data_IF_115433517712
#
_entry.id   IF_115433517712
#
_cell.length_a   1.000
_cell.length_b   1.000
_cell.length_c   1.000
_cell.angle_alpha   90.00
_cell.angle_beta   90.00
_cell.angle_gamma   90.00
#
_symmetry.space_group_name_H-M   'P 1'
#
loop_
_entity.id
_entity.type
_entity.pdbx_description
1 polymer ?
#
# COMPACT_ATOMS: atom_id res chain seq x y z
N UNK A 1 23.48 -28.13 -2.47
CA UNK A 1 22.15 -27.11 -2.52
C UNK A 1 22.48 -25.90 -1.96
N UNK A 2 22.12 -25.35 -2.41
CA UNK A 2 22.29 -23.70 -3.03
C UNK A 2 21.80 -22.73 -2.57
N UNK A 3 21.64 -21.86 -1.71
CA UNK A 3 20.66 -20.56 -1.47
C UNK A 3 20.15 -19.87 -2.64
N UNK A 4 18.63 -19.28 -2.37
CA UNK A 4 18.34 -18.66 -3.51
C UNK A 4 18.47 -17.10 -3.55
N UNK A 5 18.91 -16.34 -4.58
CA UNK A 5 19.02 -15.23 -4.53
C UNK A 5 18.09 -14.09 -3.59
N UNK A 6 17.89 -13.05 -3.04
CA UNK A 6 17.11 -12.53 -2.49
C UNK A 6 15.52 -11.87 -3.15
N UNK A 7 15.95 -11.21 -4.58
CA UNK A 7 14.97 -11.51 -5.29
C UNK A 7 13.93 -12.11 -5.71
N UNK A 8 14.67 -13.55 -6.38
CA UNK A 8 13.92 -14.76 -6.24
C UNK A 8 13.09 -14.80 -4.90
N UNK A 9 13.80 -14.80 -4.03
CA UNK A 9 12.54 -15.32 -2.65
C UNK A 9 12.01 -14.21 -2.21
N UNK A 10 12.19 -13.32 -2.21
CA UNK A 10 11.07 -12.00 -2.44
C UNK A 10 9.56 -11.91 -3.61
N UNK A 11 10.51 -12.49 -4.88
CA UNK A 11 8.81 -12.95 -5.72
C UNK A 11 7.83 -14.09 -5.44
N UNK A 12 9.09 -15.36 -5.09
CA UNK A 12 8.48 -16.29 -4.23
C UNK A 12 7.18 -15.93 -3.56
N UNK A 13 7.72 -15.36 -1.92
CA UNK A 13 7.01 -14.98 -1.14
C UNK A 13 5.67 -13.76 -1.64
N UNK A 14 6.13 -12.77 -2.01
CA UNK A 14 4.96 -12.29 -2.52
C UNK A 14 4.06 -12.78 -3.59
N UNK A 15 4.06 -13.24 -4.66
CA UNK A 15 3.17 -14.49 -5.37
C UNK A 15 2.28 -15.40 -4.80
N UNK A 16 2.65 -15.77 -3.44
CA UNK A 16 1.71 -16.43 -2.44
C UNK A 16 1.01 -15.51 -2.21
N UNK A 17 1.16 -14.04 -2.07
CA UNK A 17 0.02 -13.31 -1.00
C UNK A 17 -0.84 -12.48 -2.84
N UNK A 18 -0.09 -12.04 -4.04
CA UNK A 18 -0.79 -11.38 -4.66
C UNK A 18 -0.95 -12.65 -5.29
N UNK A 19 -1.76 -13.14 -5.82
CA UNK A 19 -2.61 -14.37 -7.08
C UNK A 19 -2.63 -13.72 -8.16
N UNK A 20 -3.39 -12.99 -7.96
CA UNK A 20 -4.51 -12.23 -9.27
C UNK A 20 -4.77 -10.62 -9.08
N UNK A 21 -5.32 -9.86 -9.57
CA UNK A 21 -5.81 -8.61 -9.62
C UNK A 21 -6.86 -8.79 -8.60
N UNK A 22 -7.37 -9.57 -8.39
CA UNK A 22 -8.37 -9.44 -7.25
C UNK A 22 -7.63 -9.60 -6.05
N UNK A 23 -6.50 -10.01 -5.53
CA UNK A 23 -5.80 -9.95 -4.67
C UNK A 23 -5.36 -8.34 -4.13
N UNK A 24 -4.60 -8.07 -5.65
CA UNK A 24 -4.34 -6.72 -5.12
C UNK A 24 -5.45 -5.94 -4.63
N UNK A 25 -6.35 -5.76 -5.66
CA UNK A 25 -7.82 -4.93 -5.54
C UNK A 25 -8.08 -4.86 -4.27
N UNK A 26 -8.25 -6.27 -3.15
CA UNK A 26 -8.89 -6.90 -2.33
C UNK A 26 -7.91 -6.37 -0.74
N UNK A 27 -6.70 -6.34 -0.99
CA UNK A 27 -5.57 -5.66 -0.19
C UNK A 27 -5.46 -4.49 0.27
N UNK A 28 -5.54 -3.93 -1.47
CA UNK A 28 -5.75 -1.67 -1.43
C UNK A 28 -6.57 -1.56 -0.81
N UNK A 29 -8.30 -2.21 -1.14
CA UNK A 29 -9.12 -1.73 0.01
C UNK A 29 -9.40 -2.15 1.30
N UNK A 30 -8.41 -3.39 1.64
CA UNK A 30 -8.62 -3.79 3.38
C UNK A 30 -7.61 -2.37 4.03
N UNK A 31 -6.34 -1.82 3.38
CA UNK A 31 -5.79 -0.67 4.09
C UNK A 31 -6.52 0.89 4.03
N UNK A 32 -7.46 0.64 3.03
CA UNK A 32 -8.42 1.90 2.79
C UNK A 32 -9.02 1.55 3.89
N UNK A 33 -10.11 0.41 4.28
CA UNK A 33 -10.88 0.55 5.65
C UNK A 33 -10.03 0.53 7.37
N UNK A 34 -8.87 0.18 7.22
CA UNK A 34 -7.79 -0.27 8.21
C UNK A 34 -7.34 1.53 8.39
N UNK A 35 -7.98 2.27 7.45
CA UNK A 35 -7.75 3.69 7.51
C UNK A 35 -8.66 4.44 7.85
N UNK A 36 -9.73 3.73 8.35
CA UNK A 36 -11.12 4.17 8.15
C UNK A 36 -11.46 5.16 7.22
N UNK A 37 -11.33 4.74 5.73
CA UNK A 37 -12.01 5.11 4.64
C UNK A 37 -13.60 5.10 4.78
N UNK A 38 -14.37 6.02 4.38
CA UNK A 38 -15.82 5.71 4.14
C UNK A 38 -15.95 5.57 2.68
N UNK A 39 -15.34 6.72 1.82
CA UNK A 39 -15.49 6.67 0.42
C UNK A 39 -14.13 5.77 -0.07
N UNK A 40 -14.24 4.84 -0.59
CA UNK A 40 -13.26 3.99 -1.74
C UNK A 40 -13.50 3.73 -3.04
N UNK A 41 -12.86 4.64 -4.10
CA UNK A 41 -13.24 4.22 -5.59
C UNK A 41 -11.70 3.53 -6.02
N UNK A 42 -12.31 2.47 -7.06
CA UNK A 42 -11.77 1.18 -7.81
C UNK A 42 -11.77 2.04 -9.09
N UNK A 43 -10.59 1.95 -9.79
CA UNK A 43 -10.74 1.64 -11.26
C UNK A 43 -9.57 0.99 -11.70
N UNK A 44 -10.06 -0.06 -12.71
CA UNK A 44 -9.58 -0.41 -13.51
C UNK A 44 -9.45 -0.32 -14.80
N UNK A 45 -8.09 -0.58 -15.20
CA UNK A 45 -7.80 -0.48 -16.88
C UNK A 45 -7.56 -1.09 -17.61
N UNK A 46 -7.92 -1.80 -18.51
CA UNK A 46 -7.81 -2.96 -18.67
C UNK A 46 -8.39 -4.09 -18.06
N UNK A 47 -9.11 -3.98 -17.29
CA UNK A 47 -9.52 -5.13 -16.64
C UNK A 47 -8.36 -5.03 -15.17
N UNK A 48 -8.02 -4.47 -14.68
CA UNK A 48 -6.21 -4.41 -14.26
C UNK A 48 -5.56 -5.14 -14.55
N UNK A 49 -4.48 -4.66 -15.87
CA UNK A 49 -4.12 -5.52 -16.45
C UNK A 49 -3.43 -4.49 -16.48
N UNK A 50 -3.60 -3.36 -17.16
CA UNK A 50 -2.67 -1.77 -17.32
C UNK A 50 -2.07 -1.34 -16.34
N UNK A 51 -3.66 -1.37 -15.95
CA UNK A 51 -3.56 -0.05 -14.19
C UNK A 51 -4.67 -0.64 -13.02
N UNK A 52 -4.27 -0.82 -12.20
CA UNK A 52 -4.84 -0.71 -10.69
C UNK A 52 -5.12 0.58 -10.10
N UNK A 53 -6.00 1.36 -10.12
CA UNK A 53 -5.93 2.58 -8.97
C UNK A 53 -7.17 2.16 -7.58
N UNK A 54 -6.84 2.56 -6.63
CA UNK A 54 -7.63 2.69 -5.69
C UNK A 54 -7.63 4.23 -4.87
N UNK A 55 -8.42 4.79 -4.86
CA UNK A 55 -8.68 5.94 -4.00
C UNK A 55 -9.37 5.93 -2.86
N UNK A 56 -8.92 6.76 -1.67
CA UNK A 56 -9.48 6.81 -0.82
C UNK A 56 -9.58 8.09 0.17
N UNK A 57 -10.68 8.07 1.72
CA UNK A 57 -10.88 9.37 2.01
C UNK A 57 -10.39 8.84 3.44
N UNK A 58 -9.61 7.89 3.94
CA UNK A 58 -8.81 7.49 4.79
C UNK A 58 -8.04 8.43 5.16
N UNK A 59 -7.37 8.09 6.40
CA UNK A 59 -6.42 9.06 7.41
C UNK A 59 -4.97 9.51 6.70
N UNK A 60 -4.68 8.57 5.79
CA UNK A 60 -3.75 8.63 5.03
C UNK A 60 -1.84 7.95 5.60
N UNK A 61 -0.86 8.41 4.69
CA UNK A 61 0.19 7.66 5.25
C UNK A 61 1.26 9.37 5.94
N UNK A 62 1.22 8.93 7.08
CA UNK A 62 2.20 10.40 7.79
C UNK A 62 3.79 10.20 6.78
N UNK A 63 4.10 11.34 7.27
CA UNK A 63 5.39 11.44 6.07
C UNK A 63 6.43 10.56 7.15
N UNK A 64 6.82 10.37 7.97
CA UNK A 64 7.50 9.87 9.10
C UNK A 64 7.44 7.94 8.38
N UNK A 65 6.52 7.74 8.20
CA UNK A 65 6.18 5.93 7.64
C UNK A 65 6.56 6.26 6.94
N UNK A 66 6.45 7.15 5.49
CA UNK A 66 6.29 6.88 3.85
C UNK A 66 7.79 6.27 3.89
N UNK A 67 8.91 6.22 4.52
CA UNK A 67 10.48 5.33 3.98
C UNK A 67 10.09 3.96 4.21
N UNK A 68 9.46 3.65 4.77
CA UNK A 68 8.84 1.83 5.33
C UNK A 68 7.66 1.87 5.33
N UNK A 69 6.79 2.40 4.25
CA UNK A 69 5.36 2.29 4.04
C UNK A 69 4.57 0.44 2.95
N UNK A 70 6.10 0.60 2.68
CA UNK A 70 6.05 -0.46 1.22
C UNK A 70 7.20 -1.44 1.85
N UNK A 71 7.79 -1.66 3.15
CA UNK A 71 8.72 -2.48 3.44
C UNK A 71 8.04 -3.49 3.72
N UNK A 72 8.58 -4.83 3.84
CA UNK A 72 7.46 -6.04 4.43
C UNK A 72 8.27 -6.45 5.85
N UNK A 73 7.24 -6.43 6.42
CA UNK A 73 6.94 -7.07 7.85
C UNK A 73 7.16 -5.19 8.65
N UNK A 74 6.77 -4.24 8.12
CA UNK A 74 6.54 -2.97 8.89
C UNK A 74 4.97 -2.97 8.88
N UNK A 75 4.20 -2.42 9.68
CA UNK A 75 2.61 -2.38 10.35
C UNK A 75 2.88 -1.17 11.29
N UNK A 76 1.32 -0.49 11.07
CA UNK A 76 1.01 0.65 12.25
C UNK A 76 -0.06 -0.23 13.08
N UNK A 77 -0.23 -1.42 12.47
CA UNK A 77 -1.33 -2.40 13.39
C UNK A 77 -1.20 -2.92 14.22
N UNK A 78 -0.08 -3.79 14.96
CA UNK A 78 -0.37 -4.53 15.89
C UNK A 78 1.41 -3.96 16.15
N UNK A 79 1.72 -4.12 17.59
CA UNK A 79 3.13 -3.81 17.75
C UNK A 79 3.73 -4.90 18.75
N UNK A 80 2.79 -5.96 19.38
CA UNK A 80 3.29 -7.25 19.95
C UNK A 80 2.73 -8.75 19.39
N UNK A 81 2.67 -9.64 20.00
CA UNK A 81 2.35 -10.61 20.06
C UNK A 81 0.88 -10.71 20.66
N UNK A 82 0.63 -10.32 21.73
CA UNK A 82 -0.96 -10.15 22.55
C UNK A 82 -1.61 -9.61 21.46
N UNK A 83 -1.29 -8.56 20.60
CA UNK A 83 -2.01 -8.14 19.44
C UNK A 83 -2.93 -8.84 18.61
N UNK A 84 -2.27 -10.16 18.53
CA UNK A 84 -2.49 -10.70 17.56
C UNK A 84 -3.45 -11.89 18.16
N UNK A 85 -4.24 -11.76 19.63
CA UNK A 85 -5.15 -12.49 20.08
C UNK A 85 -6.26 -11.54 19.95
N UNK A 86 -6.57 -10.14 19.49
CA UNK A 86 -7.53 -9.51 19.47
C UNK A 86 -7.02 -8.24 17.82
N UNK A 87 -7.03 -9.08 17.06
CA UNK A 87 -6.90 -8.44 15.63
C UNK A 87 -8.24 -7.66 15.36
N UNK A 88 -8.67 -6.65 15.15
CA UNK A 88 -9.44 -5.41 15.25
C UNK A 88 -9.54 -4.82 13.33
N UNK A 89 -8.20 -5.13 12.48
CA UNK A 89 -7.62 -4.85 11.30
C UNK A 89 -7.85 -5.76 10.06
N UNK A 90 -7.33 -5.27 9.06
CA UNK A 90 -7.48 -6.57 8.00
C UNK A 90 -5.85 -6.74 7.61
N UNK A 91 -4.87 -5.29 7.62
CA UNK A 91 -3.99 -5.74 7.17
C UNK A 91 -2.83 -5.33 8.27
N UNK A 92 -2.51 -6.68 9.01
CA UNK A 92 -1.46 -6.54 10.25
C UNK A 92 -0.46 -7.26 9.95
N UNK A 93 0.05 -8.03 8.90
CA UNK A 93 1.17 -8.71 8.59
C UNK A 93 2.48 -7.70 8.06
N UNK A 94 1.89 -6.63 7.68
CA UNK A 94 3.10 -5.47 6.51
C UNK A 94 3.73 -6.18 5.87
N UNK A 95 2.56 -6.70 4.88
CA UNK A 95 3.20 -7.42 3.26
C UNK A 95 2.70 -7.26 2.26
N UNK A 96 1.52 -6.61 2.23
CA UNK A 96 0.64 -6.27 0.96
C UNK A 96 1.69 -5.24 0.47
N UNK A 97 2.00 -4.24 0.38
CA UNK A 97 2.58 -3.55 -0.18
C UNK A 97 3.31 -3.40 -1.18
N UNK A 98 4.58 -4.10 0.32
CA UNK A 98 5.77 -4.68 -0.45
C UNK A 98 5.67 -6.01 -1.60
N UNK A 99 4.50 -6.75 -1.24
CA UNK A 99 4.31 -7.63 -1.80
C UNK A 99 3.72 -6.85 -3.37
N UNK A 100 2.90 -5.98 -3.65
CA UNK A 100 2.38 -5.26 -5.08
C UNK A 100 3.74 -5.37 -5.72
N UNK A 101 4.70 -3.83 -4.98
CA UNK A 101 5.70 -3.67 -5.36
C UNK A 101 6.36 -4.54 -6.22
N UNK A 102 6.62 -6.03 -5.62
CA UNK A 102 7.54 -6.94 -6.32
C UNK A 102 7.16 -7.11 -7.46
N UNK A 103 6.00 -7.04 -8.15
CA UNK A 103 5.37 -7.36 -9.38
C UNK A 103 5.00 -6.71 -9.84
N UNK A 104 4.94 -5.29 -9.45
CA UNK A 104 4.33 -3.99 -10.30
C UNK A 104 4.90 -2.36 -9.73
N UNK A 105 5.08 -1.72 -10.82
CA UNK A 105 5.32 -0.39 -10.58
C UNK A 105 4.16 0.26 -9.67
N UNK A 106 4.65 0.93 -8.79
CA UNK A 106 3.96 1.32 -7.56
C UNK A 106 4.08 2.53 -7.31
N UNK A 107 3.01 3.34 -7.25
CA UNK A 107 3.11 4.89 -7.03
C UNK A 107 2.18 4.94 -5.71
N UNK A 108 2.45 5.86 -4.47
CA UNK A 108 1.67 5.70 -3.95
C UNK A 108 1.65 7.65 -3.78
N UNK A 109 0.13 8.23 -3.88
CA UNK A 109 -0.26 9.57 -3.09
C UNK A 109 -1.30 9.81 -2.24
N UNK A 110 -0.22 10.26 -1.16
CA UNK A 110 -1.19 10.31 0.23
C UNK A 110 -1.00 11.83 1.03
N UNK A 111 -2.07 11.97 1.99
CA UNK A 111 -1.88 13.53 2.29
C UNK A 111 -2.65 12.89 3.85
N UNK A 112 -2.16 13.26 4.87
CA UNK A 112 -2.80 13.68 6.38
C UNK A 112 -3.83 14.94 6.46
N UNK A 113 -4.47 14.65 7.52
CA UNK A 113 -4.71 15.88 7.70
C UNK A 113 -3.95 16.86 8.30
N UNK A 114 -2.74 16.69 8.97
CA UNK A 114 -1.83 17.64 9.40
C UNK A 114 -1.01 18.16 7.85
N UNK A 115 -0.82 17.50 6.75
CA UNK A 115 -0.13 17.75 5.66
C UNK A 115 -0.97 19.15 5.34
N UNK A 116 0.08 20.07 4.88
CA UNK A 116 -0.68 21.47 3.88
C UNK A 116 -0.69 21.18 2.34
N UNK A 117 -0.15 20.12 2.09
CA UNK A 117 -0.49 19.32 0.29
C UNK A 117 0.32 17.95 0.27
N UNK A 118 -0.76 16.89 -0.36
CA UNK A 118 -0.13 15.95 -0.45
C UNK A 118 1.31 15.61 -1.29
N UNK A 119 1.48 14.05 -1.09
CA UNK A 119 3.31 13.83 -1.70
C UNK A 119 2.78 12.60 -2.53
N UNK A 120 3.64 12.90 -3.50
CA UNK A 120 3.75 11.40 -4.33
C UNK A 120 4.79 10.92 -4.43
N UNK A 121 4.85 9.16 -4.04
CA UNK A 121 5.74 8.61 -3.70
C UNK A 121 5.71 7.23 -4.84
N UNK A 122 7.10 7.43 -5.69
CA UNK A 122 7.91 6.18 -6.36
C UNK A 122 8.25 4.97 -5.82
N UNK A 123 7.83 3.90 -5.73
CA UNK A 123 8.46 2.57 -5.60
C UNK A 123 9.59 1.82 -5.96
N UNK A 124 10.29 1.26 -5.53
CA UNK A 124 10.83 0.11 -6.33
C UNK A 124 10.46 -1.23 -5.87
N UNK A 125 10.93 -2.05 -6.46
CA UNK A 125 10.40 -4.00 -6.61
C UNK A 125 10.87 -4.50 -5.80
N UNK A 126 11.44 -3.74 -4.13
CA UNK A 126 11.89 -3.94 -2.94
C UNK A 126 11.12 -3.22 -1.41
N UNK A 127 10.09 -2.06 -2.15
CA UNK A 127 9.04 -1.54 -1.32
C UNK A 127 9.89 0.16 -1.02
N UNK A 128 11.71 0.21 -1.14
CA UNK A 128 12.12 1.49 -1.29
C UNK A 128 11.61 3.01 -1.80
N UNK A 129 11.38 3.96 -1.59
CA UNK A 129 11.08 4.68 -2.36
C UNK A 129 12.69 5.45 -3.17
N UNK A 130 12.16 5.70 -3.84
CA UNK A 130 13.69 6.10 -5.07
C UNK A 130 13.13 7.79 -5.62
N UNK A 131 11.67 8.04 -5.22
CA UNK A 131 12.02 9.43 -5.57
C UNK A 131 10.12 9.69 -4.87
N UNK A 132 10.07 11.03 -4.70
CA UNK A 132 9.07 11.74 -4.30
C UNK A 132 9.16 13.16 -4.60
N UNK A 133 7.65 13.73 -4.60
CA UNK A 133 7.21 15.12 -5.72
C UNK A 133 5.63 15.47 -4.70
N UNK A 134 6.09 16.87 -4.26
CA UNK A 134 4.34 17.31 -4.32
C UNK A 134 3.19 16.95 -5.35
N UNK A 135 2.46 16.48 -4.98
CA UNK A 135 1.13 16.57 -5.70
C UNK A 135 -0.31 17.33 -5.75
N UNK A 136 -0.86 18.08 -6.43
CA UNK A 136 -2.04 18.38 -6.68
C UNK A 136 -2.94 17.45 -6.37
N UNK A 137 -2.90 16.08 -6.37
CA UNK A 137 -3.94 14.75 -6.16
C UNK A 137 -3.98 14.96 -5.18
N UNK A 138 -5.71 15.37 -4.28
CA UNK A 138 -6.22 15.56 -2.58
C UNK A 138 -6.47 16.77 -2.05
N UNK A 139 -6.65 17.54 -3.14
CA UNK A 139 -7.78 18.63 -3.67
C UNK A 139 -9.38 18.25 -3.71
N UNK A 140 -9.81 17.01 -2.89
CA UNK A 140 -10.97 16.77 -3.48
C UNK A 140 -11.75 17.72 -2.13
N UNK A 141 -12.18 18.65 -2.22
CA UNK A 141 -13.43 19.49 -1.98
C UNK A 141 -14.59 19.19 -3.07
N UNK A 142 -15.50 18.42 -2.68
CA UNK A 142 -16.67 18.10 -3.45
C UNK A 142 -17.22 19.52 -3.90
N UNK A 143 -16.93 19.80 -5.28
CA UNK A 143 -17.82 20.98 -6.11
C UNK A 143 -18.45 20.45 -6.70
N UNK A 144 -20.10 20.17 -5.92
CA UNK A 144 -21.42 19.82 -6.25
C UNK A 144 -22.30 21.36 -5.80
#
# INVERSE_FOLDING_TARGET
MKQLPAATVRLLSSSQIITSVVSVVKELIENSLDAGATSIDVKLENYGFDKIEVRDNGEGIKAIDAPVMAIKYYTSKINSHEDLENLTTYGFRGEALGSVCSVAEVLITTRTAADNFSTQYVLDGSGHVISQKPSHLGQAKADY
#
